data_IF_329962119804
#
_entry.id   IF_329962119804
#
_cell.length_a   1.000
_cell.length_b   1.000
_cell.length_c   1.000
_cell.angle_alpha   90.00
_cell.angle_beta   90.00
_cell.angle_gamma   90.00
#
_symmetry.space_group_name_H-M   'P 1'
#
loop_
_entity.id
_entity.type
_entity.pdbx_description
1 polymer ?
2 branched ?
3 non-polymer ?
4 non-polymer ?
5 non-polymer ?
6 water ?
#
# COMPACT_ATOMS: atom_id res chain seq x y z
N UNK A 31 -28.09 2.88 -8.55
CA UNK A 31 -28.17 1.43 -8.20
C UNK A 31 -27.93 1.15 -6.71
N UNK A 32 -28.57 0.11 -6.19
CA UNK A 32 -28.38 -0.35 -4.80
C UNK A 32 -28.23 -1.87 -4.82
N UNK A 33 -27.21 -2.32 -5.55
CA UNK A 33 -26.98 -3.74 -5.81
C UNK A 33 -26.06 -4.41 -4.79
N UNK A 34 -25.31 -3.63 -4.02
CA UNK A 34 -24.25 -4.20 -3.17
C UNK A 34 -23.01 -4.69 -3.93
N UNK A 35 -22.70 -4.05 -5.05
CA UNK A 35 -21.53 -4.36 -5.87
C UNK A 35 -20.67 -3.12 -6.21
N UNK A 36 -21.13 -1.93 -5.83
CA UNK A 36 -20.47 -0.65 -6.11
C UNK A 36 -19.10 -0.55 -5.45
N UNK A 37 -18.20 0.21 -6.06
CA UNK A 37 -16.91 0.52 -5.45
C UNK A 37 -17.08 1.36 -4.20
N UNK A 38 -16.22 1.13 -3.22
CA UNK A 38 -16.16 1.97 -2.04
C UNK A 38 -14.96 2.90 -2.09
N UNK A 39 -15.23 4.20 -2.00
CA UNK A 39 -14.19 5.21 -2.14
C UNK A 39 -13.58 5.67 -0.82
N UNK A 40 -13.85 4.92 0.24
CA UNK A 40 -13.15 5.09 1.52
C UNK A 40 -12.32 3.82 1.85
N UNK A 41 -12.08 3.02 0.82
CA UNK A 41 -11.30 1.79 0.92
C UNK A 41 -10.09 1.91 -0.01
N UNK A 42 -8.90 1.89 0.59
CA UNK A 42 -7.63 2.16 -0.09
C UNK A 42 -6.80 0.89 -0.13
N UNK A 43 -6.38 0.46 -1.30
CA UNK A 43 -5.63 -0.76 -1.41
C UNK A 43 -4.20 -0.46 -1.90
N UNK A 44 -3.21 -0.82 -1.10
CA UNK A 44 -1.81 -0.48 -1.43
C UNK A 44 -1.30 -1.31 -2.61
N UNK A 45 -0.83 -0.58 -3.62
CA UNK A 45 -0.51 -1.11 -4.92
C UNK A 45 0.94 -0.78 -5.27
N UNK A 46 1.62 -1.77 -5.87
CA UNK A 46 3.04 -1.68 -6.20
C UNK A 46 3.20 -1.84 -7.70
N UNK A 47 3.87 -0.88 -8.33
CA UNK A 47 4.06 -0.80 -9.78
C UNK A 47 5.51 -1.10 -10.19
N UNK A 48 6.23 -1.87 -9.38
CA UNK A 48 7.65 -2.03 -9.52
C UNK A 48 8.08 -3.35 -10.22
N UNK A 49 7.11 -4.12 -10.71
CA UNK A 49 7.38 -5.39 -11.37
C UNK A 49 7.70 -5.17 -12.85
N UNK A 50 8.64 -5.95 -13.36
CA UNK A 50 9.03 -5.88 -14.76
C UNK A 50 9.07 -7.23 -15.45
N UNK A 51 8.63 -7.20 -16.73
CA UNK A 51 8.48 -8.37 -17.62
C UNK A 51 9.23 -8.17 -18.91
N UNK A 52 9.74 -9.28 -19.40
CA UNK A 52 10.30 -9.43 -20.71
C UNK A 52 9.49 -8.71 -21.80
N UNK A 53 8.17 -8.95 -21.85
CA UNK A 53 7.29 -8.42 -22.93
C UNK A 53 7.37 -6.90 -22.98
N UNK A 54 7.39 -6.27 -21.81
CA UNK A 54 7.40 -4.84 -21.70
C UNK A 54 8.73 -4.17 -21.26
N UNK A 55 9.49 -4.74 -20.32
CA UNK A 55 10.60 -4.01 -19.65
C UNK A 55 12.09 -4.34 -19.94
N UNK A 56 12.55 -5.59 -19.88
CA UNK A 56 14.00 -5.85 -20.12
C UNK A 56 14.90 -6.41 -19.00
N UNK A 57 14.44 -6.32 -17.75
CA UNK A 57 14.83 -7.17 -16.65
C UNK A 57 13.49 -7.60 -15.97
N UNK A 58 13.45 -8.79 -15.40
CA UNK A 58 12.27 -9.23 -14.60
C UNK A 58 12.40 -8.53 -13.21
N UNK A 59 12.21 -7.21 -13.27
CA UNK A 59 12.38 -6.34 -12.12
C UNK A 59 11.47 -6.77 -10.97
N UNK A 60 12.06 -6.78 -9.78
CA UNK A 60 11.42 -7.17 -8.53
C UNK A 60 11.13 -8.67 -8.41
N UNK A 61 10.74 -9.35 -9.50
CA UNK A 61 10.67 -10.82 -9.43
C UNK A 61 12.06 -11.37 -9.10
N UNK A 62 13.08 -10.70 -9.65
CA UNK A 62 14.47 -10.82 -9.18
C UNK A 62 14.71 -9.79 -8.06
N UNK A 63 15.33 -10.22 -6.97
CA UNK A 63 15.49 -9.34 -5.80
C UNK A 63 16.63 -9.82 -4.92
N UNK A 64 17.38 -8.88 -4.35
CA UNK A 64 18.42 -9.21 -3.39
C UNK A 64 17.81 -9.81 -2.13
N UNK A 65 18.50 -10.78 -1.56
CA UNK A 65 18.15 -11.34 -0.28
C UNK A 65 18.78 -10.46 0.80
N UNK A 66 17.98 -10.01 1.75
CA UNK A 66 18.46 -9.10 2.77
C UNK A 66 19.35 -9.80 3.78
N UNK A 67 20.48 -9.19 4.14
CA UNK A 67 21.26 -9.71 5.26
C UNK A 67 20.49 -9.66 6.58
N UNK A 68 20.80 -10.59 7.48
CA UNK A 68 20.26 -10.62 8.83
C UNK A 68 20.81 -9.43 9.62
N UNK A 69 19.93 -8.50 10.08
CA UNK A 69 20.47 -7.36 10.85
C UNK A 69 21.16 -7.73 12.19
N UNK A 70 20.95 -8.95 12.66
CA UNK A 70 21.63 -9.45 13.88
C UNK A 70 22.62 -10.59 13.59
N UNK A 71 22.97 -10.79 12.33
CA UNK A 71 23.76 -11.95 11.90
C UNK A 71 25.24 -11.66 11.82
N UNK A 72 26.00 -12.62 11.29
CA UNK A 72 27.46 -12.47 11.18
C UNK A 72 27.91 -11.31 10.30
N UNK A 73 29.21 -11.02 10.34
CA UNK A 73 29.85 -10.14 9.38
C UNK A 73 30.42 -11.02 8.27
N UNK A 74 30.22 -10.60 7.03
CA UNK A 74 30.62 -11.42 5.88
C UNK A 74 29.49 -12.32 5.41
N UNK A 75 28.26 -11.81 5.52
CA UNK A 75 27.13 -12.42 4.84
C UNK A 75 27.17 -11.99 3.38
N UNK A 76 27.16 -12.98 2.49
CA UNK A 76 26.81 -12.75 1.10
C UNK A 76 25.48 -13.48 0.94
N UNK A 77 24.35 -12.81 1.28
CA UNK A 77 23.08 -13.55 1.30
C UNK A 77 22.60 -13.98 -0.08
N UNK A 78 23.11 -13.33 -1.13
CA UNK A 78 22.77 -13.67 -2.50
C UNK A 78 21.53 -12.98 -3.01
N UNK A 79 21.02 -13.49 -4.12
CA UNK A 79 19.88 -12.91 -4.80
C UNK A 79 18.94 -14.01 -5.29
N UNK A 80 17.68 -13.63 -5.42
CA UNK A 80 16.70 -14.46 -6.10
C UNK A 80 16.70 -14.00 -7.55
N UNK A 81 16.85 -14.96 -8.49
CA UNK A 81 17.12 -14.54 -9.87
C UNK A 81 15.92 -14.09 -10.69
N UNK A 82 14.70 -14.33 -10.22
CA UNK A 82 13.52 -13.95 -10.98
C UNK A 82 13.30 -14.76 -12.24
N UNK A 83 13.74 -16.02 -12.20
CA UNK A 83 13.42 -16.98 -13.24
C UNK A 83 11.99 -17.47 -13.07
N UNK A 84 11.48 -18.19 -14.04
CA UNK A 84 10.13 -18.74 -13.89
C UNK A 84 10.04 -19.58 -12.61
N UNK A 85 11.12 -20.30 -12.31
CA UNK A 85 11.16 -21.24 -11.21
C UNK A 85 11.40 -20.60 -9.84
N UNK A 86 12.09 -19.45 -9.83
CA UNK A 86 12.55 -18.83 -8.59
C UNK A 86 12.35 -17.31 -8.58
N UNK A 87 11.22 -16.89 -7.98
CA UNK A 87 10.85 -15.49 -7.88
C UNK A 87 10.89 -15.05 -6.41
N UNK A 88 10.91 -13.74 -6.21
CA UNK A 88 11.07 -13.14 -4.90
C UNK A 88 9.74 -13.01 -4.14
N UNK A 89 9.10 -14.14 -3.90
CA UNK A 89 7.86 -14.24 -3.17
C UNK A 89 7.76 -15.66 -2.67
N UNK A 90 7.05 -15.83 -1.55
CA UNK A 90 6.70 -17.17 -1.06
C UNK A 90 5.44 -17.72 -1.79
N UNK A 91 4.72 -16.87 -2.52
CA UNK A 91 3.55 -17.22 -3.33
C UNK A 91 3.89 -17.01 -4.81
N UNK A 92 2.96 -17.39 -5.69
CA UNK A 92 3.20 -17.30 -7.12
C UNK A 92 1.99 -16.68 -7.82
N UNK A 93 2.19 -15.56 -8.55
CA UNK A 93 1.02 -14.91 -9.12
C UNK A 93 0.32 -15.68 -10.22
N UNK A 94 -1.00 -15.62 -10.21
CA UNK A 94 -1.80 -16.17 -11.32
C UNK A 94 -1.40 -15.58 -12.67
N UNK A 95 -1.01 -14.29 -12.68
CA UNK A 95 -0.64 -13.60 -13.91
C UNK A 95 0.83 -13.81 -14.29
N UNK A 96 1.58 -14.61 -13.54
CA UNK A 96 2.99 -14.89 -13.80
C UNK A 96 3.89 -13.71 -13.49
N UNK A 97 5.08 -13.70 -14.07
CA UNK A 97 6.08 -12.63 -13.87
C UNK A 97 5.70 -11.47 -14.76
N UNK A 98 4.71 -10.70 -14.32
CA UNK A 98 4.13 -9.66 -15.11
C UNK A 98 4.92 -8.34 -15.05
N UNK A 99 4.70 -7.52 -16.06
CA UNK A 99 5.20 -6.13 -16.05
C UNK A 99 4.10 -5.19 -15.59
N UNK A 100 4.47 -4.34 -14.64
CA UNK A 100 3.60 -3.26 -14.23
C UNK A 100 3.40 -2.19 -15.30
N UNK A 101 4.20 -2.24 -16.37
CA UNK A 101 4.09 -1.36 -17.55
C UNK A 101 3.19 -1.96 -18.66
N UNK A 102 2.69 -3.20 -18.48
CA UNK A 102 1.93 -3.90 -19.53
C UNK A 102 0.47 -3.45 -19.46
N UNK A 103 0.00 -2.70 -20.45
CA UNK A 103 -1.39 -2.22 -20.34
C UNK A 103 -2.42 -3.34 -20.18
N UNK A 104 -2.13 -4.56 -20.69
CA UNK A 104 -3.09 -5.61 -20.60
C UNK A 104 -3.13 -6.18 -19.12
N UNK A 105 -1.98 -6.15 -18.42
CA UNK A 105 -1.94 -6.47 -16.99
C UNK A 105 -2.73 -5.43 -16.22
N UNK A 106 -2.55 -4.16 -16.56
CA UNK A 106 -3.21 -3.09 -15.84
C UNK A 106 -4.72 -3.24 -15.97
N UNK A 107 -5.20 -3.57 -17.16
CA UNK A 107 -6.64 -3.81 -17.37
C UNK A 107 -7.16 -4.89 -16.41
N UNK A 108 -6.42 -5.99 -16.35
CA UNK A 108 -6.78 -7.10 -15.45
C UNK A 108 -6.79 -6.69 -13.99
N UNK A 109 -5.77 -5.96 -13.58
CA UNK A 109 -5.74 -5.44 -12.22
C UNK A 109 -6.93 -4.57 -11.90
N UNK A 110 -7.33 -3.69 -12.81
CA UNK A 110 -8.48 -2.84 -12.52
C UNK A 110 -9.75 -3.67 -12.40
N UNK A 111 -9.86 -4.71 -13.22
CA UNK A 111 -11.00 -5.60 -13.10
C UNK A 111 -10.99 -6.33 -11.74
N UNK A 112 -9.80 -6.66 -11.24
CA UNK A 112 -9.67 -7.26 -9.90
C UNK A 112 -10.08 -6.26 -8.79
N UNK A 113 -9.72 -4.99 -8.92
CA UNK A 113 -10.19 -3.95 -7.99
C UNK A 113 -11.71 -3.87 -8.01
N UNK A 114 -12.32 -3.93 -9.20
CA UNK A 114 -13.77 -3.92 -9.29
C UNK A 114 -14.39 -5.14 -8.57
N UNK A 115 -13.81 -6.32 -8.77
CA UNK A 115 -14.26 -7.52 -8.04
C UNK A 115 -14.16 -7.34 -6.52
N UNK A 116 -13.10 -6.68 -6.05
CA UNK A 116 -12.85 -6.50 -4.65
C UNK A 116 -13.66 -5.35 -4.05
N UNK A 117 -14.24 -4.51 -4.92
CA UNK A 117 -14.98 -3.31 -4.51
C UNK A 117 -14.10 -2.23 -3.87
N UNK A 118 -12.79 -2.30 -4.14
CA UNK A 118 -11.84 -1.32 -3.58
C UNK A 118 -11.73 -0.13 -4.54
N UNK A 119 -12.26 1.03 -4.13
CA UNK A 119 -12.37 2.15 -5.05
C UNK A 119 -11.12 2.99 -5.18
N UNK A 120 -10.13 2.85 -4.28
CA UNK A 120 -8.90 3.67 -4.34
C UNK A 120 -7.66 2.78 -4.36
N UNK A 121 -6.82 3.02 -5.36
CA UNK A 121 -5.53 2.40 -5.55
C UNK A 121 -4.50 3.36 -4.96
N UNK A 122 -3.78 2.91 -3.93
CA UNK A 122 -2.81 3.73 -3.21
C UNK A 122 -1.40 3.34 -3.71
N UNK A 123 -0.91 4.11 -4.68
CA UNK A 123 0.24 3.77 -5.50
C UNK A 123 1.57 4.11 -4.84
N UNK A 124 2.41 3.11 -4.65
CA UNK A 124 3.77 3.32 -4.15
C UNK A 124 4.47 4.36 -5.04
N UNK A 125 5.22 5.26 -4.40
CA UNK A 125 5.85 6.34 -5.14
C UNK A 125 7.22 6.64 -4.55
N UNK A 126 8.24 6.44 -5.39
CA UNK A 126 9.64 6.41 -4.98
C UNK A 126 10.48 7.55 -5.52
N UNK A 127 9.86 8.50 -6.20
CA UNK A 127 10.58 9.65 -6.74
C UNK A 127 11.75 9.18 -7.62
N UNK A 128 11.50 8.27 -8.54
CA UNK A 128 12.63 7.76 -9.36
C UNK A 128 13.15 8.79 -10.38
N UNK A 129 12.31 9.75 -10.77
CA UNK A 129 12.74 10.76 -11.74
C UNK A 129 13.23 10.11 -13.02
N UNK A 130 12.42 9.23 -13.57
CA UNK A 130 12.73 8.51 -14.79
C UNK A 130 11.51 8.38 -15.67
N UNK A 131 11.74 8.38 -16.97
CA UNK A 131 10.65 8.33 -17.91
C UNK A 131 9.79 7.07 -17.79
N UNK A 132 10.37 5.95 -17.38
CA UNK A 132 9.61 4.72 -17.30
C UNK A 132 8.57 4.81 -16.16
N UNK A 133 8.92 5.50 -15.06
CA UNK A 133 7.99 5.79 -13.92
C UNK A 133 6.84 6.65 -14.41
N UNK A 134 7.18 7.73 -15.10
CA UNK A 134 6.18 8.64 -15.61
C UNK A 134 5.19 7.92 -16.53
N UNK A 135 5.73 7.07 -17.40
CA UNK A 135 4.85 6.31 -18.27
C UNK A 135 3.89 5.42 -17.49
N UNK A 136 4.43 4.70 -16.52
CA UNK A 136 3.64 3.79 -15.73
C UNK A 136 2.50 4.51 -14.96
N UNK A 137 2.80 5.65 -14.35
CA UNK A 137 1.79 6.38 -13.59
C UNK A 137 0.63 6.78 -14.52
N UNK A 138 0.96 7.26 -15.71
CA UNK A 138 -0.05 7.65 -16.66
C UNK A 138 -0.91 6.47 -17.09
N UNK A 139 -0.26 5.34 -17.36
CA UNK A 139 -1.00 4.13 -17.75
C UNK A 139 -1.95 3.67 -16.64
N UNK A 140 -1.50 3.74 -15.40
CA UNK A 140 -2.30 3.34 -14.26
C UNK A 140 -3.50 4.25 -14.09
N UNK A 141 -3.30 5.55 -14.15
CA UNK A 141 -4.42 6.49 -14.05
C UNK A 141 -5.44 6.23 -15.17
N UNK A 142 -4.96 6.06 -16.40
CA UNK A 142 -5.86 5.81 -17.53
C UNK A 142 -6.66 4.51 -17.34
N UNK A 143 -5.99 3.45 -16.93
CA UNK A 143 -6.68 2.16 -16.77
C UNK A 143 -7.67 2.23 -15.61
N UNK A 144 -7.27 2.87 -14.51
CA UNK A 144 -8.16 3.04 -13.38
C UNK A 144 -9.44 3.78 -13.79
N UNK A 145 -9.30 4.84 -14.58
CA UNK A 145 -10.48 5.65 -14.89
C UNK A 145 -11.51 4.88 -15.71
N UNK A 146 -11.07 3.95 -16.54
CA UNK A 146 -12.00 3.16 -17.35
C UNK A 146 -12.96 2.36 -16.47
N UNK A 147 -12.56 2.09 -15.22
CA UNK A 147 -13.33 1.31 -14.29
C UNK A 147 -13.80 2.11 -13.09
N UNK A 148 -13.69 3.44 -13.17
CA UNK A 148 -14.11 4.37 -12.12
C UNK A 148 -13.31 4.21 -10.82
N UNK A 149 -12.10 3.62 -10.93
CA UNK A 149 -11.22 3.56 -9.77
C UNK A 149 -10.42 4.85 -9.67
N UNK A 150 -10.11 5.23 -8.43
CA UNK A 150 -9.34 6.44 -8.15
C UNK A 150 -7.95 6.02 -7.71
N UNK A 151 -7.01 6.96 -7.85
CA UNK A 151 -5.60 6.75 -7.50
C UNK A 151 -5.13 7.85 -6.56
N UNK A 152 -4.48 7.44 -5.49
CA UNK A 152 -3.72 8.34 -4.63
C UNK A 152 -2.30 7.79 -4.50
N UNK A 153 -1.41 8.62 -3.95
CA UNK A 153 -0.01 8.25 -3.84
C UNK A 153 0.37 7.91 -2.40
N UNK A 154 1.22 6.91 -2.32
CA UNK A 154 1.83 6.40 -1.09
C UNK A 154 3.30 6.83 -1.14
N UNK A 155 3.64 7.89 -0.43
CA UNK A 155 4.95 8.54 -0.55
C UNK A 155 5.97 7.79 0.30
N UNK A 156 6.90 7.13 -0.39
CA UNK A 156 7.87 6.23 0.20
C UNK A 156 9.12 6.97 0.71
N UNK A 157 9.97 6.27 1.48
CA UNK A 157 11.15 6.94 2.04
C UNK A 157 12.29 7.02 1.01
N UNK A 158 12.13 7.91 0.05
CA UNK A 158 13.15 8.13 -0.99
C UNK A 158 14.36 8.90 -0.43
N UNK A 159 15.53 8.83 -1.10
CA UNK A 159 16.76 9.41 -0.54
C UNK A 159 16.63 10.88 -0.23
N UNK A 160 17.03 11.27 0.98
CA UNK A 160 17.01 12.66 1.45
C UNK A 160 15.61 13.27 1.42
N UNK A 161 14.57 12.43 1.46
CA UNK A 161 13.22 12.93 1.62
C UNK A 161 13.22 13.89 2.81
N UNK A 162 12.59 15.04 2.60
CA UNK A 162 12.50 16.08 3.63
C UNK A 162 11.29 16.93 3.30
N UNK A 163 10.89 17.84 4.17
CA UNK A 163 9.62 18.52 3.93
C UNK A 163 9.67 19.47 2.71
N UNK A 164 10.84 19.99 2.36
CA UNK A 164 10.95 20.89 1.21
C UNK A 164 10.78 20.12 -0.09
N UNK A 165 11.53 19.04 -0.28
CA UNK A 165 11.31 18.25 -1.48
C UNK A 165 9.99 17.51 -1.47
N UNK A 166 9.44 17.17 -0.31
CA UNK A 166 8.06 16.67 -0.27
C UNK A 166 7.09 17.70 -0.80
N UNK A 167 7.23 18.97 -0.37
CA UNK A 167 6.32 20.00 -0.89
C UNK A 167 6.49 20.09 -2.41
N UNK A 168 7.73 20.10 -2.88
CA UNK A 168 7.96 20.23 -4.32
C UNK A 168 7.33 19.07 -5.09
N UNK A 169 7.42 17.87 -4.52
CA UNK A 169 6.86 16.71 -5.16
C UNK A 169 5.33 16.64 -5.09
N UNK A 170 4.75 17.11 -4.00
CA UNK A 170 3.29 17.24 -3.89
C UNK A 170 2.79 18.24 -4.95
N UNK A 171 3.48 19.36 -5.07
CA UNK A 171 3.15 20.36 -6.09
C UNK A 171 3.22 19.72 -7.48
N UNK A 172 4.28 18.97 -7.75
CA UNK A 172 4.43 18.34 -9.05
C UNK A 172 3.35 17.31 -9.34
N UNK A 173 3.03 16.47 -8.37
CA UNK A 173 1.98 15.46 -8.57
C UNK A 173 0.60 16.07 -8.76
N UNK A 174 0.26 17.10 -7.98
CA UNK A 174 -1.02 17.77 -8.12
C UNK A 174 -1.06 18.51 -9.47
N UNK A 175 0.02 19.17 -9.85
CA UNK A 175 0.06 19.88 -11.11
C UNK A 175 -0.06 18.94 -12.31
N UNK A 176 0.70 17.86 -12.26
CA UNK A 176 0.73 16.88 -13.36
C UNK A 176 -0.57 16.05 -13.56
N UNK A 177 -1.05 15.61 -12.39
CA UNK A 177 -2.13 14.63 -12.38
C UNK A 177 -3.45 15.11 -11.79
N UNK A 178 -3.48 16.31 -11.21
CA UNK A 178 -4.67 16.76 -10.49
C UNK A 178 -5.93 16.90 -11.32
N UNK A 179 -5.76 17.11 -12.64
CA UNK A 179 -6.90 17.21 -13.54
C UNK A 179 -7.30 15.88 -14.16
N UNK A 180 -6.55 14.81 -13.89
CA UNK A 180 -6.89 13.52 -14.39
C UNK A 180 -8.16 13.06 -13.69
N UNK A 181 -9.13 12.52 -14.45
CA UNK A 181 -10.36 12.11 -13.80
C UNK A 181 -10.23 11.01 -12.72
N UNK A 182 -9.16 10.23 -12.73
CA UNK A 182 -8.94 9.21 -11.70
C UNK A 182 -8.20 9.73 -10.47
N UNK A 183 -7.75 10.97 -10.47
CA UNK A 183 -7.03 11.52 -9.32
C UNK A 183 -7.97 11.59 -8.13
N UNK A 184 -7.61 10.94 -7.03
CA UNK A 184 -8.49 10.87 -5.87
C UNK A 184 -8.62 12.20 -5.14
N UNK A 185 -9.87 12.55 -4.76
CA UNK A 185 -10.11 13.63 -3.82
C UNK A 185 -11.18 13.20 -2.83
N UNK A 186 -11.02 13.67 -1.60
CA UNK A 186 -12.00 13.52 -0.52
C UNK A 186 -12.43 14.93 -0.13
N UNK A 187 -13.72 15.19 -0.28
CA UNK A 187 -14.28 16.53 -0.04
C UNK A 187 -13.39 17.65 -0.65
N UNK A 188 -12.97 17.41 -1.89
CA UNK A 188 -12.18 18.37 -2.65
C UNK A 188 -10.66 18.34 -2.46
N UNK A 189 -10.18 17.51 -1.53
CA UNK A 189 -8.75 17.47 -1.22
C UNK A 189 -8.10 16.18 -1.71
N UNK A 190 -6.93 16.30 -2.33
CA UNK A 190 -6.12 15.10 -2.56
C UNK A 190 -5.73 14.45 -1.21
N UNK A 191 -5.27 13.20 -1.25
CA UNK A 191 -4.84 12.50 -0.05
C UNK A 191 -3.52 11.78 -0.31
N UNK A 192 -2.59 11.88 0.62
CA UNK A 192 -1.34 11.14 0.56
C UNK A 192 -1.12 10.31 1.80
N UNK A 193 -0.65 9.07 1.64
CA UNK A 193 -0.13 8.27 2.75
C UNK A 193 1.37 8.49 2.79
N UNK A 194 1.94 8.66 3.98
CA UNK A 194 3.37 8.90 4.11
C UNK A 194 4.02 7.76 4.90
N UNK A 195 4.74 6.89 4.17
CA UNK A 195 5.35 5.73 4.80
C UNK A 195 6.54 6.14 5.65
N UNK A 196 6.69 5.51 6.83
CA UNK A 196 7.82 5.82 7.72
C UNK A 196 7.97 7.31 7.97
N UNK A 197 6.84 7.96 8.23
CA UNK A 197 6.80 9.39 8.45
C UNK A 197 7.62 9.84 9.66
N UNK A 198 7.84 8.92 10.61
CA UNK A 198 8.62 9.20 11.80
C UNK A 198 10.09 9.48 11.51
N UNK A 199 10.56 9.21 10.31
CA UNK A 199 11.94 9.54 9.92
C UNK A 199 12.16 11.04 9.75
N UNK A 200 11.07 11.83 9.76
CA UNK A 200 11.12 13.29 9.71
C UNK A 200 10.49 13.81 11.02
N UNK A 201 11.21 14.70 11.70
CA UNK A 201 10.79 15.24 12.98
C UNK A 201 9.52 16.06 12.88
N UNK A 202 8.68 16.03 13.95
CA UNK A 202 7.50 16.90 13.93
C UNK A 202 7.80 18.38 13.68
N UNK A 203 8.94 18.89 14.17
CA UNK A 203 9.26 20.30 13.94
C UNK A 203 9.41 20.63 12.45
N UNK A 204 9.89 19.66 11.66
CA UNK A 204 9.93 19.83 10.22
C UNK A 204 8.53 19.68 9.62
N UNK A 205 7.81 18.64 10.00
CA UNK A 205 6.43 18.49 9.50
C UNK A 205 5.58 19.74 9.71
N UNK A 206 5.73 20.39 10.87
CA UNK A 206 4.93 21.57 11.22
C UNK A 206 5.09 22.66 10.15
N UNK A 207 6.30 22.78 9.60
CA UNK A 207 6.56 23.80 8.58
C UNK A 207 5.72 23.61 7.33
N UNK A 208 5.42 22.36 7.03
CA UNK A 208 4.65 21.98 5.85
C UNK A 208 3.13 21.92 6.12
N UNK A 209 2.78 21.48 7.33
CA UNK A 209 1.42 21.04 7.62
C UNK A 209 0.64 21.89 8.62
N UNK A 210 1.29 22.70 9.43
CA UNK A 210 0.56 23.70 10.22
C UNK A 210 0.04 24.81 9.33
N UNK A 211 -1.16 25.36 9.60
CA UNK A 211 -1.59 26.52 8.82
C UNK A 211 -0.63 27.71 8.87
N UNK A 212 0.17 27.80 9.93
CA UNK A 212 1.18 28.84 10.06
C UNK A 212 2.57 28.45 9.63
N UNK A 213 2.73 27.25 9.08
CA UNK A 213 4.06 26.78 8.81
C UNK A 213 4.73 27.58 7.71
N UNK A 214 6.06 27.68 7.81
CA UNK A 214 6.82 28.50 6.89
C UNK A 214 6.69 28.11 5.42
N UNK A 215 6.42 26.83 5.14
CA UNK A 215 6.18 26.38 3.78
C UNK A 215 4.86 25.64 3.68
N UNK A 216 3.86 26.17 4.38
CA UNK A 216 2.61 25.45 4.49
C UNK A 216 1.95 25.15 3.15
N UNK A 217 1.28 24.01 3.08
CA UNK A 217 0.33 23.73 2.03
C UNK A 217 -1.10 24.09 2.40
N UNK A 218 -1.34 24.41 3.68
CA UNK A 218 -2.72 24.69 4.09
C UNK A 218 -3.19 25.99 3.42
N UNK A 219 -4.44 26.00 2.98
CA UNK A 219 -5.04 27.14 2.30
C UNK A 219 -4.41 27.50 0.96
N UNK A 220 -3.64 26.59 0.39
CA UNK A 220 -3.03 26.79 -0.91
C UNK A 220 -3.70 25.85 -1.94
N UNK A 221 -3.31 26.02 -3.19
CA UNK A 221 -3.75 25.13 -4.26
C UNK A 221 -3.28 23.68 -4.06
N UNK A 222 -2.32 23.48 -3.17
CA UNK A 222 -1.66 22.21 -2.99
C UNK A 222 -1.99 21.56 -1.67
N UNK A 223 -3.04 22.06 -0.99
CA UNK A 223 -3.46 21.45 0.25
C UNK A 223 -3.93 20.01 -0.02
N UNK A 224 -3.78 19.14 0.98
CA UNK A 224 -4.07 17.72 0.86
C UNK A 224 -4.27 17.14 2.24
N UNK A 225 -4.99 16.03 2.32
CA UNK A 225 -5.04 15.22 3.52
C UNK A 225 -3.75 14.39 3.62
N UNK A 226 -3.03 14.56 4.71
CA UNK A 226 -1.74 13.94 4.89
C UNK A 226 -1.89 12.92 6.02
N UNK A 227 -1.68 11.65 5.67
CA UNK A 227 -1.94 10.53 6.57
C UNK A 227 -0.59 9.92 6.95
N UNK A 228 -0.18 10.13 8.19
CA UNK A 228 1.09 9.64 8.69
C UNK A 228 1.00 8.24 9.24
N UNK A 229 2.14 7.61 9.46
CA UNK A 229 2.18 6.23 9.92
C UNK A 229 2.24 6.17 11.46
N UNK A 230 1.18 5.67 12.09
CA UNK A 230 1.21 5.43 13.53
C UNK A 230 1.90 4.09 13.79
N UNK A 231 3.04 4.11 14.47
CA UNK A 231 3.82 2.89 14.76
C UNK A 231 3.64 2.44 16.21
N UNK A 232 4.23 3.17 17.15
CA UNK A 232 4.43 2.66 18.50
C UNK A 232 3.35 3.11 19.50
N UNK A 233 3.71 3.26 20.78
CA UNK A 233 2.73 3.50 21.84
C UNK A 233 2.11 4.89 21.75
N UNK A 234 0.90 5.06 22.33
CA UNK A 234 0.26 6.36 22.35
C UNK A 234 1.12 7.47 22.97
N UNK A 235 1.94 7.13 23.98
CA UNK A 235 2.83 8.13 24.59
C UNK A 235 3.72 8.84 23.58
N UNK A 236 4.16 8.08 22.58
CA UNK A 236 5.00 8.62 21.52
C UNK A 236 4.16 9.14 20.36
N UNK A 237 3.17 8.36 19.93
CA UNK A 237 2.47 8.69 18.69
C UNK A 237 1.52 9.86 18.79
N UNK A 238 0.84 10.00 19.93
CA UNK A 238 -0.14 11.08 20.05
C UNK A 238 0.51 12.45 19.87
N UNK A 239 1.57 12.77 20.63
CA UNK A 239 2.21 14.07 20.41
C UNK A 239 2.86 14.18 19.03
N UNK A 240 3.37 13.07 18.47
CA UNK A 240 3.95 13.15 17.16
C UNK A 240 2.90 13.62 16.13
N UNK A 241 1.73 12.98 16.13
CA UNK A 241 0.68 13.27 15.14
C UNK A 241 0.17 14.69 15.32
N UNK A 242 -0.03 15.10 16.58
CA UNK A 242 -0.49 16.46 16.85
C UNK A 242 0.52 17.51 16.43
N UNK A 243 1.77 17.32 16.87
CA UNK A 243 2.83 18.31 16.64
C UNK A 243 3.24 18.39 15.18
N UNK A 244 3.08 17.29 14.44
CA UNK A 244 3.37 17.24 13.01
C UNK A 244 2.26 17.80 12.15
N UNK A 245 1.06 17.99 12.73
CA UNK A 245 -0.10 18.49 12.00
C UNK A 245 -0.59 17.56 10.87
N UNK A 246 -0.41 16.25 11.04
CA UNK A 246 -1.01 15.32 10.11
C UNK A 246 -2.54 15.38 10.21
N UNK A 247 -3.21 15.14 9.10
CA UNK A 247 -4.67 15.08 9.10
C UNK A 247 -5.22 13.76 9.64
N UNK A 248 -4.38 12.73 9.64
CA UNK A 248 -4.81 11.41 10.04
C UNK A 248 -3.63 10.47 10.10
N UNK A 249 -3.93 9.20 10.31
CA UNK A 249 -2.90 8.21 10.45
C UNK A 249 -3.41 6.84 10.00
N UNK A 250 -2.45 6.03 9.55
CA UNK A 250 -2.66 4.66 9.13
C UNK A 250 -1.62 3.78 9.80
N UNK A 251 -1.75 2.46 9.68
CA UNK A 251 -0.87 1.55 10.43
C UNK A 251 0.02 0.65 9.56
N UNK A 252 -0.40 0.48 8.30
CA UNK A 252 0.27 -0.31 7.24
C UNK A 252 0.42 -1.82 7.48
N UNK A 253 1.11 -2.23 8.55
CA UNK A 253 1.62 -3.59 8.59
C UNK A 253 0.50 -4.61 8.62
N UNK A 254 0.62 -5.62 7.74
CA UNK A 254 -0.36 -6.67 7.68
C UNK A 254 -0.24 -7.68 8.82
N UNK A 255 0.92 -7.74 9.45
CA UNK A 255 1.20 -8.70 10.52
C UNK A 255 0.76 -8.19 11.88
N UNK A 256 -0.24 -8.84 12.45
CA UNK A 256 -0.78 -8.41 13.73
C UNK A 256 0.31 -8.44 14.78
N UNK A 257 0.39 -7.40 15.60
CA UNK A 257 1.35 -7.32 16.67
C UNK A 257 2.75 -6.90 16.28
N UNK A 258 3.01 -6.66 14.99
CA UNK A 258 4.33 -6.20 14.57
C UNK A 258 4.68 -4.85 15.21
N UNK A 259 3.69 -3.96 15.29
CA UNK A 259 3.80 -2.72 16.04
C UNK A 259 2.55 -2.58 16.91
N UNK A 260 2.57 -1.61 17.83
CA UNK A 260 1.36 -1.27 18.57
C UNK A 260 0.21 -0.94 17.61
N UNK A 261 0.53 -0.14 16.60
CA UNK A 261 -0.46 0.27 15.64
C UNK A 261 -1.08 -0.85 14.83
N UNK A 262 -0.32 -1.92 14.59
CA UNK A 262 -0.84 -3.05 13.84
C UNK A 262 -1.34 -4.16 14.77
N UNK A 263 -1.66 -3.81 16.03
CA UNK A 263 -2.28 -4.72 16.97
C UNK A 263 -3.77 -4.34 17.05
N UNK A 264 -4.67 -5.13 16.41
CA UNK A 264 -6.05 -4.67 16.27
C UNK A 264 -6.84 -4.40 17.54
N UNK A 265 -6.46 -5.02 18.65
CA UNK A 265 -7.12 -4.73 19.91
C UNK A 265 -6.92 -3.26 20.35
N UNK A 266 -5.94 -2.56 19.80
CA UNK A 266 -5.75 -1.14 20.09
C UNK A 266 -6.61 -0.18 19.25
N UNK A 267 -7.31 -0.70 18.25
CA UNK A 267 -7.97 0.15 17.26
C UNK A 267 -9.17 0.93 17.82
N UNK A 268 -9.95 0.33 18.73
CA UNK A 268 -11.05 1.09 19.37
C UNK A 268 -10.51 2.37 20.05
N UNK A 269 -9.44 2.22 20.83
CA UNK A 269 -8.81 3.32 21.56
C UNK A 269 -8.19 4.35 20.61
N UNK A 270 -7.59 3.86 19.51
CA UNK A 270 -6.96 4.76 18.54
C UNK A 270 -8.02 5.57 17.83
N UNK A 271 -9.14 4.95 17.50
CA UNK A 271 -10.26 5.64 16.89
C UNK A 271 -10.84 6.70 17.84
N UNK A 272 -10.98 6.37 19.13
CA UNK A 272 -11.51 7.34 20.10
C UNK A 272 -10.62 8.57 20.14
N UNK A 273 -9.32 8.36 20.20
CA UNK A 273 -8.36 9.47 20.22
C UNK A 273 -8.45 10.29 18.92
N UNK A 274 -8.55 9.60 17.79
CA UNK A 274 -8.65 10.30 16.51
C UNK A 274 -9.87 11.22 16.48
N UNK A 275 -11.00 10.68 16.89
CA UNK A 275 -12.27 11.42 16.87
C UNK A 275 -12.17 12.65 17.80
N UNK A 276 -11.59 12.46 18.97
CA UNK A 276 -11.41 13.55 19.94
C UNK A 276 -10.52 14.68 19.41
N UNK A 277 -9.59 14.34 18.51
CA UNK A 277 -8.57 15.26 18.06
C UNK A 277 -8.70 15.68 16.60
N UNK A 278 -9.86 15.38 15.99
CA UNK A 278 -10.16 15.82 14.63
C UNK A 278 -9.26 15.14 13.59
N UNK A 279 -8.81 13.92 13.86
CA UNK A 279 -7.91 13.18 12.96
C UNK A 279 -8.65 12.03 12.30
N UNK A 280 -8.21 11.66 11.10
CA UNK A 280 -8.77 10.56 10.35
C UNK A 280 -7.94 9.29 10.57
N UNK A 281 -8.52 8.26 11.16
CA UNK A 281 -7.84 6.98 11.35
C UNK A 281 -8.23 6.02 10.24
N UNK A 282 -7.21 5.50 9.54
CA UNK A 282 -7.38 4.57 8.42
C UNK A 282 -6.59 3.30 8.76
N UNK A 283 -7.13 2.43 9.63
CA UNK A 283 -6.39 1.21 9.96
C UNK A 283 -6.12 0.36 8.73
N UNK A 284 -5.00 -0.35 8.76
CA UNK A 284 -4.62 -1.22 7.65
C UNK A 284 -4.85 -2.69 8.03
N UNK A 285 -5.54 -3.40 7.13
CA UNK A 285 -5.88 -4.82 7.29
C UNK A 285 -5.21 -5.62 6.18
N UNK A 286 -4.81 -6.84 6.48
CA UNK A 286 -4.21 -7.69 5.46
C UNK A 286 -4.51 -9.14 5.69
N UNK A 287 -4.26 -9.97 4.66
CA UNK A 287 -4.70 -11.37 4.69
C UNK A 287 -3.70 -12.33 5.31
N UNK A 288 -2.49 -11.85 5.60
CA UNK A 288 -1.39 -12.67 6.11
C UNK A 288 -0.08 -11.94 5.87
N UNK A 289 1.01 -12.58 6.26
CA UNK A 289 2.34 -12.01 6.04
C UNK A 289 3.35 -13.14 5.97
N UNK A 290 4.23 -13.09 4.97
CA UNK A 290 5.44 -13.92 4.96
C UNK A 290 6.41 -13.36 3.95
N UNK A 291 7.64 -13.10 4.40
CA UNK A 291 8.65 -12.47 3.56
C UNK A 291 9.96 -13.24 3.56
N UNK A 292 9.92 -14.53 3.90
CA UNK A 292 11.17 -15.25 4.16
C UNK A 292 11.98 -15.63 2.93
N UNK A 293 11.44 -15.52 1.72
CA UNK A 293 12.29 -15.66 0.52
C UNK A 293 13.31 -14.54 0.46
N UNK A 294 12.88 -13.30 0.71
CA UNK A 294 13.79 -12.16 0.69
C UNK A 294 14.38 -11.81 2.05
N UNK A 295 13.77 -12.26 3.15
CA UNK A 295 14.26 -11.99 4.52
C UNK A 295 14.20 -13.28 5.32
N UNK A 296 15.13 -14.21 5.03
CA UNK A 296 15.01 -15.57 5.63
C UNK A 296 15.05 -15.61 7.15
N UNK A 297 15.66 -14.57 7.75
CA UNK A 297 15.77 -14.37 9.19
C UNK A 297 14.52 -13.83 9.87
N UNK A 298 13.49 -13.50 9.09
CA UNK A 298 12.33 -12.77 9.63
C UNK A 298 11.09 -13.65 9.87
N UNK A 299 11.33 -14.94 10.13
CA UNK A 299 10.24 -15.88 10.31
C UNK A 299 9.28 -15.59 11.44
N UNK A 300 9.71 -14.87 12.48
CA UNK A 300 8.82 -14.54 13.59
C UNK A 300 7.65 -13.63 13.19
N UNK A 301 7.77 -12.95 12.04
CA UNK A 301 6.72 -12.06 11.58
C UNK A 301 5.69 -12.81 10.69
N UNK A 302 5.94 -14.09 10.38
CA UNK A 302 4.96 -14.84 9.59
C UNK A 302 3.61 -14.84 10.29
N UNK A 303 2.56 -14.59 9.52
CA UNK A 303 1.17 -14.75 9.96
C UNK A 303 0.47 -15.61 8.93
N UNK A 304 -0.02 -16.77 9.37
CA UNK A 304 -0.65 -17.75 8.48
C UNK A 304 -2.04 -17.30 8.03
N UNK A 305 -2.39 -17.59 6.78
CA UNK A 305 -3.68 -17.13 6.24
C UNK A 305 -4.90 -17.90 6.74
N UNK A 306 -4.68 -19.17 7.11
CA UNK A 306 -5.76 -20.06 7.61
C UNK A 306 -7.04 -19.99 6.80
N UNK A 307 -6.89 -20.20 5.49
CA UNK A 307 -8.05 -20.26 4.59
C UNK A 307 -8.97 -19.02 4.66
N UNK A 308 -8.38 -17.88 4.99
CA UNK A 308 -9.10 -16.61 5.04
C UNK A 308 -9.49 -16.15 6.46
N UNK A 309 -9.30 -17.01 7.46
CA UNK A 309 -9.72 -16.67 8.81
C UNK A 309 -8.92 -15.51 9.40
N UNK A 310 -7.63 -15.41 9.06
CA UNK A 310 -6.82 -14.31 9.54
C UNK A 310 -7.34 -12.98 8.97
N UNK A 311 -7.60 -12.96 7.66
CA UNK A 311 -8.12 -11.75 7.00
C UNK A 311 -9.45 -11.35 7.61
N UNK A 312 -10.34 -12.32 7.78
CA UNK A 312 -11.65 -12.07 8.38
C UNK A 312 -11.50 -11.41 9.75
N UNK A 313 -10.63 -11.97 10.58
CA UNK A 313 -10.49 -11.45 11.94
C UNK A 313 -10.00 -10.01 11.94
N UNK A 314 -9.05 -9.70 11.07
CA UNK A 314 -8.46 -8.36 11.05
C UNK A 314 -9.47 -7.34 10.50
N UNK A 315 -10.15 -7.71 9.41
CA UNK A 315 -11.12 -6.81 8.80
C UNK A 315 -12.29 -6.54 9.78
N UNK A 316 -12.74 -7.58 10.48
CA UNK A 316 -13.79 -7.41 11.49
C UNK A 316 -13.37 -6.39 12.56
N UNK A 317 -12.14 -6.45 13.03
CA UNK A 317 -11.68 -5.51 14.05
C UNK A 317 -11.69 -4.07 13.55
N UNK A 318 -11.29 -3.87 12.30
CA UNK A 318 -11.32 -2.53 11.74
C UNK A 318 -12.74 -1.98 11.71
N UNK A 319 -13.69 -2.77 11.21
CA UNK A 319 -15.07 -2.34 11.12
C UNK A 319 -15.65 -2.09 12.52
N UNK A 320 -15.36 -2.99 13.45
CA UNK A 320 -15.88 -2.87 14.81
C UNK A 320 -15.34 -1.63 15.52
N UNK A 321 -14.16 -1.14 15.12
CA UNK A 321 -13.55 0.05 15.74
C UNK A 321 -14.35 1.30 15.35
N UNK A 322 -15.20 1.22 14.33
CA UNK A 322 -16.06 2.37 13.95
C UNK A 322 -15.38 3.42 13.10
N UNK A 323 -14.37 3.01 12.34
CA UNK A 323 -13.61 3.94 11.50
C UNK A 323 -14.38 4.31 10.25
N UNK A 324 -13.94 5.40 9.64
CA UNK A 324 -14.55 6.01 8.45
C UNK A 324 -13.91 5.56 7.14
N UNK A 325 -12.76 4.89 7.23
CA UNK A 325 -11.95 4.52 6.06
C UNK A 325 -11.07 3.37 6.51
N UNK A 326 -10.78 2.49 5.57
CA UNK A 326 -9.94 1.31 5.78
C UNK A 326 -8.93 1.22 4.65
N UNK A 327 -7.70 0.79 5.00
CA UNK A 327 -6.68 0.51 4.01
C UNK A 327 -6.33 -0.96 4.05
N UNK A 328 -5.96 -1.49 2.87
CA UNK A 328 -5.69 -2.91 2.68
C UNK A 328 -4.23 -3.08 2.26
N UNK A 329 -3.49 -3.83 3.09
CA UNK A 329 -2.11 -4.20 2.84
C UNK A 329 -2.12 -5.68 2.50
N UNK A 330 -2.10 -6.04 1.21
CA UNK A 330 -1.84 -5.17 0.07
C UNK A 330 -2.54 -5.76 -1.15
N UNK A 331 -2.59 -5.01 -2.25
CA UNK A 331 -2.97 -5.64 -3.50
C UNK A 331 -1.89 -6.64 -3.94
N UNK A 332 -0.63 -6.19 -3.95
CA UNK A 332 0.42 -6.93 -4.62
C UNK A 332 1.82 -6.64 -4.10
N UNK A 333 1.99 -6.60 -2.76
CA UNK A 333 3.32 -6.66 -2.17
C UNK A 333 3.67 -8.16 -2.05
N UNK A 334 4.09 -8.74 -3.18
CA UNK A 334 4.37 -10.17 -3.28
C UNK A 334 5.57 -10.57 -2.44
N UNK A 335 6.51 -9.65 -2.22
CA UNK A 335 7.68 -9.97 -1.43
C UNK A 335 7.32 -10.27 0.01
N UNK A 336 6.27 -9.60 0.49
CA UNK A 336 5.85 -9.67 1.88
C UNK A 336 4.65 -10.58 2.10
N UNK A 337 4.14 -11.21 1.05
CA UNK A 337 3.11 -12.22 1.21
C UNK A 337 1.81 -11.68 1.75
N UNK A 338 1.57 -10.37 1.57
CA UNK A 338 0.36 -9.72 2.03
C UNK A 338 -0.67 -9.50 0.93
N UNK A 339 -0.39 -10.00 -0.27
CA UNK A 339 -1.20 -9.68 -1.44
C UNK A 339 -2.58 -10.33 -1.41
N UNK A 340 -3.57 -9.60 -1.90
CA UNK A 340 -4.88 -10.18 -2.22
C UNK A 340 -5.00 -10.55 -3.71
N UNK A 341 -4.06 -10.10 -4.53
CA UNK A 341 -4.05 -10.46 -5.94
C UNK A 341 -4.02 -12.00 -6.07
N UNK A 342 -4.74 -12.56 -7.07
CA UNK A 342 -4.77 -14.02 -7.22
C UNK A 342 -3.41 -14.68 -7.36
N UNK A 343 -3.22 -15.77 -6.61
CA UNK A 343 -2.05 -16.63 -6.57
C UNK A 343 -2.49 -18.03 -6.95
N UNK A 344 -1.57 -18.79 -7.52
CA UNK A 344 -1.85 -20.16 -7.96
C UNK A 344 -0.87 -21.14 -7.35
N UNK A 345 -1.29 -22.41 -7.22
CA UNK A 345 -0.33 -23.42 -6.82
C UNK A 345 0.80 -23.54 -7.81
N UNK A 346 2.00 -23.71 -7.31
CA UNK A 346 3.19 -23.90 -8.17
C UNK A 346 4.32 -24.57 -7.40
N UNK A 347 4.81 -25.63 -8.01
CA UNK A 347 5.97 -26.27 -7.51
C UNK A 347 6.95 -26.34 -8.68
N UNK A 348 8.10 -25.72 -8.48
CA UNK A 348 9.10 -25.72 -9.50
C UNK A 348 10.24 -26.55 -8.99
N UNK A 349 11.22 -26.76 -9.85
CA UNK A 349 12.42 -27.46 -9.44
C UNK A 349 13.18 -26.74 -8.31
N UNK A 350 12.93 -25.43 -8.17
CA UNK A 350 13.68 -24.61 -7.22
C UNK A 350 12.97 -24.28 -5.90
N UNK A 351 11.64 -24.31 -5.90
CA UNK A 351 10.89 -23.89 -4.72
C UNK A 351 9.47 -24.41 -4.81
N UNK A 352 8.93 -24.79 -3.66
CA UNK A 352 7.52 -25.12 -3.54
C UNK A 352 6.82 -23.91 -2.93
N UNK A 353 5.99 -23.25 -3.72
CA UNK A 353 5.35 -22.01 -3.30
C UNK A 353 4.16 -22.32 -2.41
N UNK A 354 3.88 -21.38 -1.51
CA UNK A 354 2.59 -21.37 -0.81
C UNK A 354 1.51 -21.01 -1.82
N UNK A 355 0.25 -21.30 -1.49
CA UNK A 355 -0.88 -20.95 -2.34
C UNK A 355 -2.11 -20.75 -1.45
N UNK A 356 -3.28 -20.54 -2.05
CA UNK A 356 -4.48 -20.20 -1.28
C UNK A 356 -5.22 -21.41 -0.70
N UNK A 357 -4.58 -22.59 -0.74
CA UNK A 357 -4.94 -23.75 0.10
C UNK A 357 -6.26 -24.26 -0.37
N UNK A 358 -7.25 -24.26 0.52
CA UNK A 358 -8.57 -24.73 0.13
C UNK A 358 -9.42 -23.69 -0.58
N UNK A 359 -8.88 -22.47 -0.73
CA UNK A 359 -9.59 -21.39 -1.43
C UNK A 359 -9.10 -21.26 -2.86
N UNK A 360 -9.97 -20.77 -3.73
CA UNK A 360 -9.66 -20.50 -5.12
C UNK A 360 -8.75 -19.28 -5.28
N UNK A 361 -8.09 -19.13 -6.43
CA UNK A 361 -7.13 -18.00 -6.58
C UNK A 361 -7.75 -16.62 -6.33
N UNK A 362 -9.01 -16.40 -6.69
CA UNK A 362 -9.66 -15.09 -6.52
C UNK A 362 -10.38 -14.92 -5.19
N UNK A 363 -10.15 -15.86 -4.25
CA UNK A 363 -10.87 -15.83 -2.97
C UNK A 363 -10.66 -14.53 -2.21
N UNK A 364 -9.43 -14.02 -2.19
CA UNK A 364 -9.17 -12.81 -1.41
C UNK A 364 -9.77 -11.56 -2.05
N UNK A 365 -9.94 -11.56 -3.38
CA UNK A 365 -10.72 -10.50 -4.02
C UNK A 365 -12.21 -10.53 -3.62
N UNK A 366 -12.83 -11.70 -3.74
CA UNK A 366 -14.24 -11.80 -3.38
C UNK A 366 -14.48 -11.65 -1.90
N UNK A 367 -13.54 -12.09 -1.07
CA UNK A 367 -13.67 -11.87 0.38
C UNK A 367 -13.52 -10.40 0.74
N UNK A 368 -12.64 -9.69 0.04
CA UNK A 368 -12.57 -8.24 0.20
C UNK A 368 -13.93 -7.60 -0.09
N UNK A 369 -14.56 -8.01 -1.18
CA UNK A 369 -15.87 -7.46 -1.53
C UNK A 369 -16.90 -7.70 -0.42
N UNK A 370 -16.85 -8.90 0.18
CA UNK A 370 -17.71 -9.22 1.33
C UNK A 370 -17.51 -8.22 2.46
N UNK A 371 -16.23 -7.98 2.81
CA UNK A 371 -15.94 -7.09 3.92
C UNK A 371 -16.25 -5.62 3.60
N UNK A 372 -16.01 -5.20 2.34
CA UNK A 372 -16.40 -3.87 1.92
C UNK A 372 -17.91 -3.69 2.17
N UNK A 373 -18.71 -4.70 1.82
CA UNK A 373 -20.15 -4.64 2.08
C UNK A 373 -20.48 -4.49 3.56
N UNK A 374 -19.80 -5.26 4.41
CA UNK A 374 -19.98 -5.13 5.86
C UNK A 374 -19.56 -3.75 6.37
N UNK A 375 -18.46 -3.21 5.84
CA UNK A 375 -18.02 -1.88 6.19
C UNK A 375 -19.07 -0.83 5.82
N UNK A 376 -19.62 -0.96 4.63
CA UNK A 376 -20.62 0.01 4.15
C UNK A 376 -21.90 -0.02 4.95
N UNK A 377 -22.23 -1.22 5.40
CA UNK A 377 -23.44 -1.41 6.21
C UNK A 377 -23.30 -0.67 7.52
N UNK A 378 -22.07 -0.57 8.03
CA UNK A 378 -21.70 0.04 9.32
C UNK A 378 -21.43 1.54 9.28
N UNK A 379 -21.11 2.07 8.09
CA UNK A 379 -20.43 3.36 7.98
C UNK A 379 -21.12 4.51 8.71
X LIG B 1 11.13 -1.94 10.27
X LIG B 1 10.79 -1.47 8.86
X LIG B 1 10.25 -0.06 8.85
X LIG B 1 9.10 0.06 9.85
X LIG B 1 9.49 -0.49 11.23
X LIG B 1 8.32 -0.48 12.21
X LIG B 1 12.25 -1.23 10.76
X LIG B 1 9.78 -2.32 8.32
X LIG B 1 9.88 0.37 7.53
X LIG B 1 8.68 1.41 10.02
X LIG B 1 9.97 -1.82 11.14
X LIG B 1 8.74 -0.76 13.51
X LIG B 2 10.23 -3.26 7.35
X LIG B 2 9.01 -4.02 6.84
X LIG B 2 8.49 -5.07 7.84
X LIG B 2 9.58 -6.09 8.20
X LIG B 2 10.78 -5.27 8.69
X LIG B 2 11.99 -6.18 8.84
X LIG B 2 9.43 -4.67 5.69
X LIG B 2 7.33 -5.76 7.37
X LIG B 2 9.17 -7.04 9.20
X LIG B 2 11.16 -4.24 7.76
X LIG B 2 12.99 -5.52 9.57
X LIG C 1 11.04 -2.01 0.86
X LIG C 1 12.08 -1.47 -0.11
X LIG C 1 11.91 -2.07 -1.51
X LIG C 1 11.88 -3.60 -1.43
X LIG C 1 10.76 -3.99 -0.44
X LIG C 1 10.67 -5.51 -0.25
X LIG C 1 13.35 -1.82 0.43
X LIG C 1 12.99 -1.66 -2.37
X LIG C 1 11.59 -4.14 -2.72
X LIG C 1 11.03 -3.43 0.84
X LIG C 1 9.59 -5.88 0.60
X LIG D 1 8.50 0.88 1.59
X LIG D 1 7.79 -0.37 1.36
X LIG D 1 8.78 -1.52 1.54
X LIG D 1 9.79 -1.39 0.51
X LIG D 1 8.14 -2.92 1.44
X LIG D 1 6.99 -2.96 2.34
X LIG D 1 5.97 -1.93 2.08
X LIG D 1 6.60 -0.55 2.30
X LIG D 1 5.52 0.54 2.13
X LIG D 1 4.93 0.52 0.81
X LIG E 1 -4.40 12.07 -5.13
X LIG E 1 -5.26 12.07 -3.99
X LIG E 1 -2.96 12.38 -4.73
X LIG E 1 -2.43 11.37 -3.86
X LIG F 1 12.01 0.34 -4.54
X LIG F 1 12.60 -0.95 -4.82
X LIG F 1 11.53 0.93 -5.84
X LIG F 1 11.34 -0.16 -6.75
#
# INVERSE_FOLDING_TARGET
>A
MMIFFLSLSLESCSKEDDNNPSNSENNGGNNNLGTELDYDTFCFYYDWYGSEAIDGQYRHWAHAIAPDPNGGSGQNPGTIPGTQESIASNFYPQLGRYSSSDPNILTKHMDMFVMARTGVLALTWWNEQDETEAKRIGLILDAADKKKIKVCFHLEPYPSRNVQNLRENIVKLITRYGNHPAFYRKDGKPLFFIYDSYLIEPSEWEKLLSPGGSITIRNTAYDALMIGLWTSSPTVQRPFILNAHFDGFYTYFAATGFTYGSTPTNWVSMQKWAKENGKIFIPSVGPGYIDTRIRPWNGSVIRTRTDGQYYDAMYRKAIEAGVSAISITSFNEWHEGSQIEPAVPYTSSEFTYLDYENREPDYYLTRTAYWVGKFRESKQ
>B hetero
1 MAN C1 C2 C3 C4 C5 C6 O1 O2 O3 O4 O5 O6
2 MAN C1 C2 C3 C4 C5 C6 O2 O3 O4 O5 O6
>C hetero
1 MAN C1 C2 C3 C4 C5 C6 O2 O3 O4 O5 O6
>D hetero
1 IFM O4 C4 C3 O3 C2 N C1 C5 C6 O6
>E hetero
1 EDO C1 O1 C2 O2
>F hetero
1 EDO C1 O1 C2 O2
#
